data_IF_314947673318
#
_entry.id   IF_314947673318
#
_cell.length_a   1.000
_cell.length_b   1.000
_cell.length_c   1.000
_cell.angle_alpha   90.00
_cell.angle_beta   90.00
_cell.angle_gamma   90.00
#
_symmetry.space_group_name_H-M   'P 1'
#
loop_
_entity.id
_entity.type
_entity.pdbx_description
1 polymer ?
#
# COMPACT_ATOMS: atom_id res chain seq x y z
N UNK A 1 -1.56 -36.66 -67.00
CA UNK A 1 -2.06 -36.07 -65.63
C UNK A 1 -0.93 -35.09 -64.75
N UNK A 2 -0.87 -34.46 -64.71
CA UNK A 2 0.10 -33.32 -63.67
C UNK A 2 -0.80 -32.60 -62.52
N UNK A 3 -0.56 -33.12 -61.39
CA UNK A 3 -1.05 -32.34 -60.33
C UNK A 3 -0.50 -31.56 -59.61
N UNK A 4 -0.91 -30.08 -59.61
CA UNK A 4 0.09 -28.88 -59.07
C UNK A 4 -0.07 -29.03 -57.68
N UNK A 5 0.62 -29.24 -57.07
CA UNK A 5 0.61 -28.90 -55.76
C UNK A 5 0.47 -27.62 -55.05
N UNK A 6 -0.86 -26.92 -55.06
CA UNK A 6 -1.03 -25.24 -54.70
C UNK A 6 -0.47 -25.48 -52.84
N UNK A 7 0.48 -23.95 -52.89
CA UNK A 7 0.60 -23.54 -51.41
C UNK A 7 0.28 -23.39 -50.71
N UNK A 8 0.02 -23.73 -49.62
CA UNK A 8 -0.96 -23.42 -48.68
C UNK A 8 -0.22 -22.16 -48.24
N UNK A 9 -1.01 -21.35 -47.94
CA UNK A 9 0.05 -20.43 -47.14
C UNK A 9 -0.76 -20.58 -45.78
N UNK A 10 -0.05 -20.83 -44.60
CA UNK A 10 -0.46 -20.69 -43.57
C UNK A 10 -0.47 -19.31 -42.94
N UNK A 11 -1.86 -18.71 -43.14
CA UNK A 11 -2.48 -17.92 -41.95
C UNK A 11 -1.55 -18.28 -39.97
N UNK A 12 -0.75 -17.58 -39.54
CA UNK A 12 -0.56 -17.74 -38.26
C UNK A 12 -1.41 -17.02 -37.53
N UNK A 13 -2.53 -17.87 -37.03
CA UNK A 13 -3.13 -17.09 -36.06
C UNK A 13 -2.34 -16.77 -34.94
N UNK A 14 -1.86 -14.97 -34.67
CA UNK A 14 -1.51 -14.46 -33.49
C UNK A 14 -2.45 -14.60 -32.57
N UNK A 15 -1.89 -15.66 -31.75
CA UNK A 15 -3.23 -16.01 -30.16
C UNK A 15 -2.32 -15.13 -29.44
N UNK A 16 -3.09 -13.37 -29.48
CA UNK A 16 -2.82 -12.56 -28.04
C UNK A 16 -3.28 -13.56 -27.25
N UNK A 17 -2.60 -13.44 -26.61
CA UNK A 17 -2.66 -14.29 -25.28
C UNK A 17 -3.31 -13.70 -24.08
N UNK A 18 -4.58 -13.49 -23.46
CA UNK A 18 -5.15 -12.70 -22.36
C UNK A 18 -4.21 -13.05 -21.43
N UNK A 19 -3.21 -13.69 -20.96
CA UNK A 19 -2.46 -13.99 -19.74
C UNK A 19 -1.01 -13.47 -20.03
N UNK A 20 -0.61 -12.42 -20.89
CA UNK A 20 0.49 -11.60 -20.78
C UNK A 20 0.73 -10.69 -19.59
N UNK A 21 1.83 -10.54 -19.33
CA UNK A 21 2.47 -9.32 -18.57
C UNK A 21 3.39 -8.44 -19.64
N UNK A 22 3.68 -7.39 -19.86
CA UNK A 22 4.49 -6.56 -21.12
C UNK A 22 5.55 -5.87 -19.98
N UNK A 23 6.46 -5.78 -20.70
CA UNK A 23 7.43 -4.45 -20.71
C UNK A 23 7.89 -4.02 -21.52
N UNK A 24 8.09 -2.44 -21.51
CA UNK A 24 8.77 -1.77 -22.44
C UNK A 24 10.02 -1.04 -21.91
N UNK A 25 11.20 -1.61 -21.99
CA UNK A 25 12.52 -1.30 -21.73
C UNK A 25 13.11 0.38 -22.50
N UNK A 26 12.50 1.08 -22.98
CA UNK A 26 12.67 2.08 -23.38
C UNK A 26 12.21 2.88 -23.00
N UNK A 27 10.97 2.99 -22.35
CA UNK A 27 10.19 3.74 -21.83
C UNK A 27 10.22 3.91 -20.12
N UNK A 28 11.13 4.63 -20.05
CA UNK A 28 11.77 5.36 -18.38
C UNK A 28 10.93 6.10 -17.74
N UNK A 29 10.23 5.39 -16.70
CA UNK A 29 9.02 5.92 -15.93
C UNK A 29 9.61 6.80 -14.67
N UNK A 30 11.07 7.20 -14.21
CA UNK A 30 11.58 7.66 -13.24
C UNK A 30 12.34 6.74 -12.54
N UNK A 31 12.95 7.44 -11.25
CA UNK A 31 13.23 6.71 -10.35
C UNK A 31 12.60 5.68 -9.33
N UNK A 32 12.73 4.30 -8.92
CA UNK A 32 11.65 3.72 -7.63
C UNK A 32 11.57 4.79 -6.93
N UNK A 33 10.69 5.06 -6.54
CA UNK A 33 9.51 5.28 -5.62
C UNK A 33 9.50 4.79 -4.14
N UNK A 34 9.50 3.83 -4.00
CA UNK A 34 9.39 2.33 -3.16
C UNK A 34 7.67 2.17 -2.33
N UNK A 35 6.31 3.12 -3.50
CA UNK A 35 5.84 3.62 -2.93
C UNK A 35 4.60 2.63 -2.14
N UNK A 36 5.35 1.25 -2.08
CA UNK A 36 4.73 0.24 -1.38
C UNK A 36 5.05 -0.24 -0.19
N UNK A 37 6.03 0.49 0.71
CA UNK A 37 6.77 0.42 1.69
C UNK A 37 6.40 0.81 2.94
N UNK A 38 5.30 1.30 2.85
CA UNK A 38 4.43 1.96 3.99
C UNK A 38 3.68 0.39 4.66
N UNK A 39 3.36 0.65 6.30
CA UNK A 39 2.33 -0.51 6.55
C UNK A 39 1.23 0.51 8.24
N UNK A 40 0.42 -0.38 8.28
CA UNK A 40 -0.85 -0.26 8.91
C UNK A 40 0.13 -0.20 10.37
N UNK A 41 0.00 0.58 11.58
CA UNK A 41 0.01 -0.16 12.76
C UNK A 41 1.69 -0.87 12.56
N UNK A 42 2.11 -1.56 13.52
CA UNK A 42 3.06 -3.08 13.48
C UNK A 42 4.17 -2.23 14.44
N UNK A 43 4.07 -1.08 14.90
CA UNK A 43 5.24 -0.14 15.64
C UNK A 43 4.74 -0.60 16.74
N UNK A 44 6.14 -1.09 17.55
CA UNK A 44 6.17 -1.29 19.21
C UNK A 44 6.37 0.21 19.85
N UNK A 45 6.26 0.16 21.16
CA UNK A 45 5.72 1.43 21.57
C UNK A 45 7.01 1.46 22.40
N UNK A 46 7.61 0.54 22.28
CA UNK A 46 9.20 0.44 23.35
C UNK A 46 10.17 1.01 21.80
N UNK A 47 10.88 1.88 22.28
CA UNK A 47 11.74 2.26 20.74
C UNK A 47 13.04 1.51 20.69
N UNK A 48 13.24 0.70 19.39
CA UNK A 48 14.01 -0.03 19.24
C UNK A 48 13.88 -1.36 19.38
N UNK A 49 12.79 -1.99 19.73
CA UNK A 49 12.24 -3.55 19.86
C UNK A 49 12.78 -3.76 18.88
N UNK A 50 12.41 -3.56 17.82
CA UNK A 50 12.39 -4.34 16.11
C UNK A 50 13.47 -4.02 16.29
N UNK A 51 14.29 -4.45 15.78
CA UNK A 51 15.91 -4.41 14.64
C UNK A 51 15.47 -3.02 14.17
N UNK A 52 16.35 -1.78 13.57
CA UNK A 52 16.26 -1.12 12.64
C UNK A 52 16.87 -1.56 11.01
N UNK A 53 17.42 -2.54 10.98
CA UNK A 53 17.30 -3.27 9.69
C UNK A 53 16.52 -3.42 9.45
N UNK A 54 15.28 -4.34 10.31
CA UNK A 54 14.22 -4.43 9.60
C UNK A 54 13.54 -3.31 8.89
N UNK A 55 13.96 -2.20 9.32
CA UNK A 55 13.03 -0.86 8.59
C UNK A 55 13.63 -0.65 7.66
N UNK A 56 15.03 -0.77 7.93
CA UNK A 56 16.21 -0.26 6.42
C UNK A 56 15.55 -1.10 5.25
N UNK A 57 15.65 -2.18 5.49
CA UNK A 57 16.06 -3.13 4.62
C UNK A 57 14.68 -3.57 3.32
N UNK A 58 13.71 -3.01 4.17
CA UNK A 58 12.25 -3.37 3.51
C UNK A 58 12.37 -1.97 2.90
N UNK A 59 12.68 -0.70 3.04
CA UNK A 59 12.88 0.88 2.51
C UNK A 59 11.16 1.62 3.35
N UNK A 60 11.17 0.91 4.54
CA UNK A 60 10.28 1.47 5.12
C UNK A 60 10.21 3.20 4.97
N UNK A 61 8.63 3.69 4.25
CA UNK A 61 8.36 5.14 4.10
C UNK A 61 7.79 5.77 4.37
N UNK A 62 6.93 5.02 4.86
CA UNK A 62 5.36 5.90 5.41
C UNK A 62 4.81 4.70 6.31
N UNK A 63 4.37 5.37 7.96
CA UNK A 63 3.63 4.52 9.08
C UNK A 63 2.17 4.76 8.94
N UNK A 64 1.37 4.52 9.59
CA UNK A 64 0.13 4.65 10.16
C UNK A 64 -0.65 4.19 11.32
N UNK A 65 -1.01 4.72 12.18
CA UNK A 65 -1.53 4.29 13.64
C UNK A 65 -2.09 5.38 14.85
N UNK A 66 -2.52 5.30 16.04
CA UNK A 66 -2.94 6.06 16.51
C UNK A 66 -3.32 5.69 17.88
N UNK A 67 -2.28 3.85 17.98
CA UNK A 67 -2.78 3.25 19.67
C UNK A 67 -3.89 2.41 19.20
N UNK A 68 -4.39 2.22 18.24
CA UNK A 68 -5.77 1.26 18.42
C UNK A 68 -5.30 0.11 19.55
N UNK A 69 -6.85 -0.33 19.43
CA UNK A 69 -6.98 -1.23 20.83
C UNK A 69 -6.23 -1.78 21.97
N UNK A 70 -5.52 -0.32 22.49
CA UNK A 70 -5.14 -0.47 23.28
C UNK A 70 -6.15 -0.68 24.70
N UNK A 71 -4.89 -1.79 25.98
CA UNK A 71 -5.99 -1.69 27.04
C UNK A 71 -5.73 -0.37 27.87
N UNK A 72 -6.80 -0.18 29.03
CA UNK A 72 -6.52 1.21 30.01
C UNK A 72 -5.29 0.91 30.58
N UNK A 73 -4.61 1.92 31.14
CA UNK A 73 -5.67 3.80 30.95
C UNK A 73 -5.30 4.02 29.26
N UNK A 74 -4.88 3.45 27.97
CA UNK A 74 -4.78 4.22 26.65
C UNK A 74 -5.95 3.88 25.71
N UNK A 75 -7.28 4.18 25.96
CA UNK A 75 -8.09 3.75 25.39
C UNK A 75 -8.79 4.83 24.47
N UNK A 76 -8.71 5.83 24.77
CA UNK A 76 -9.25 6.77 23.56
C UNK A 76 -10.09 7.64 24.48
N UNK A 77 -10.57 9.01 24.25
CA UNK A 77 -11.43 10.35 24.29
C UNK A 77 -12.63 10.01 25.02
N UNK A 78 -12.98 8.89 24.19
CA UNK A 78 -14.80 8.55 25.10
C UNK A 78 -14.57 8.41 26.20
N UNK A 79 -13.04 7.51 26.39
CA UNK A 79 -12.81 6.89 28.36
C UNK A 79 -12.38 7.99 29.06
N UNK A 80 -12.09 9.09 28.65
CA UNK A 80 -11.50 10.72 29.80
C UNK A 80 -10.34 10.74 29.45
N UNK A 81 -9.48 11.52 30.04
CA UNK A 81 -8.67 12.50 29.53
C UNK A 81 -7.17 11.74 29.86
N UNK A 82 -6.95 11.15 30.88
CA UNK A 82 -6.27 9.82 30.82
C UNK A 82 -6.05 8.67 29.83
N UNK A 83 -6.52 8.02 30.02
CA UNK A 83 -7.17 7.33 28.87
C UNK A 83 -6.27 8.17 26.92
N UNK A 84 -6.77 9.40 26.72
CA UNK A 84 -6.27 9.86 25.22
C UNK A 84 -5.26 10.13 25.79
N UNK A 85 -4.63 10.53 26.70
CA UNK A 85 -3.09 10.48 26.90
C UNK A 85 -2.73 9.91 26.97
N UNK A 86 -2.59 8.12 27.18
CA UNK A 86 -2.24 6.86 27.42
C UNK A 86 -2.04 6.77 25.85
N UNK A 87 -2.94 7.04 24.83
CA UNK A 87 -3.28 6.55 23.58
C UNK A 87 -2.49 7.18 22.69
N UNK A 88 -2.20 8.59 22.98
CA UNK A 88 -1.91 9.51 22.38
C UNK A 88 0.06 9.73 22.56
N UNK A 89 0.32 9.32 23.30
CA UNK A 89 1.77 8.64 24.00
C UNK A 89 2.73 7.66 23.12
N UNK A 90 1.67 6.16 22.76
CA UNK A 90 1.63 5.37 22.44
C UNK A 90 1.80 6.02 20.18
N UNK A 91 1.02 6.83 19.87
CA UNK A 91 1.30 7.36 18.49
C UNK A 91 2.18 8.31 18.38
N UNK A 92 2.81 9.05 19.40
CA UNK A 92 3.90 9.71 19.35
C UNK A 92 5.09 8.84 19.72
N UNK A 93 5.55 7.66 20.46
CA UNK A 93 6.44 6.86 20.46
C UNK A 93 6.52 6.57 18.35
N UNK A 94 5.23 5.55 17.81
CA UNK A 94 5.08 5.29 16.69
C UNK A 94 5.39 6.33 15.66
N UNK A 95 5.27 7.96 16.09
CA UNK A 95 5.59 9.06 14.75
C UNK A 95 7.30 9.14 15.16
N UNK A 96 7.73 8.73 16.07
CA UNK A 96 9.18 9.10 16.59
C UNK A 96 9.88 7.73 15.91
N UNK A 97 9.68 7.15 15.98
CA UNK A 97 10.16 5.64 15.35
C UNK A 97 10.25 5.70 13.86
N UNK A 98 8.93 6.18 13.48
CA UNK A 98 8.85 6.63 11.94
C UNK A 98 9.68 7.84 11.38
N UNK A 99 10.18 8.28 12.13
CA UNK A 99 10.89 9.43 11.89
C UNK A 99 12.79 9.31 12.08
N UNK A 100 13.06 8.28 12.69
CA UNK A 100 14.10 8.22 12.51
C UNK A 100 14.93 7.41 11.32
N UNK A 101 13.56 6.93 10.27
CA UNK A 101 14.15 6.29 9.27
C UNK A 101 13.64 7.43 8.31
N UNK A 102 13.20 8.73 8.60
CA UNK A 102 12.46 9.55 7.34
C UNK A 102 11.26 9.07 7.22
N UNK A 103 10.65 8.43 7.73
CA UNK A 103 8.99 7.86 6.82
C UNK A 103 8.34 8.90 7.40
N UNK A 104 7.47 9.38 6.59
CA UNK A 104 6.15 9.74 6.66
C UNK A 104 5.33 9.25 7.80
N UNK A 105 4.80 9.77 8.51
CA UNK A 105 3.34 9.27 9.68
C UNK A 105 1.65 10.02 9.49
N UNK A 106 0.66 8.42 9.32
CA UNK A 106 -0.79 9.33 9.04
C UNK A 106 -0.98 8.87 10.52
N UNK A 107 -1.52 9.80 11.42
CA UNK A 107 -1.85 10.09 12.70
C UNK A 107 -3.34 9.77 12.46
N UNK A 108 -4.15 8.85 13.04
CA UNK A 108 -5.52 8.53 12.86
C UNK A 108 -6.60 8.90 14.02
N UNK A 109 -7.48 9.97 13.90
CA UNK A 109 -8.44 10.61 14.93
C UNK A 109 -9.00 9.48 15.71
N UNK A 110 -9.98 8.70 14.46
CA UNK A 110 -10.92 7.83 14.96
C UNK A 110 -10.16 6.66 16.24
N UNK A 111 -8.99 6.33 15.85
CA UNK A 111 -8.26 5.80 17.21
C UNK A 111 -8.10 6.46 18.52
N UNK A 112 -7.76 7.63 18.30
CA UNK A 112 -7.60 8.75 18.89
C UNK A 112 -8.80 8.97 20.55
N UNK A 113 -9.80 9.36 19.38
CA UNK A 113 -11.54 9.00 19.85
C UNK A 113 -11.91 7.78 20.58
N UNK A 114 -10.84 6.65 20.27
CA UNK A 114 -11.32 5.35 20.96
C UNK A 114 -12.80 4.87 19.81
N UNK A 115 -12.97 4.99 19.17
CA UNK A 115 -13.54 4.26 18.28
C UNK A 115 -12.67 3.61 16.84
N UNK A 116 -12.19 2.57 17.17
CA UNK A 116 -11.05 1.49 16.99
C UNK A 116 -12.19 0.11 16.43
N UNK A 117 -13.06 0.13 16.65
CA UNK A 117 -13.97 -1.21 16.33
C UNK A 117 -13.86 -2.05 17.65
N UNK A 118 -13.20 -1.77 19.35
CA UNK A 118 -13.64 -2.10 20.34
C UNK A 118 -14.46 -1.83 21.54
N UNK A 119 -15.13 -0.20 20.92
CA UNK A 119 -16.09 0.53 21.80
C UNK A 119 -17.03 -0.38 22.07
N UNK A 120 -17.32 0.10 23.27
CA UNK A 120 -18.60 -0.73 24.05
C UNK A 120 -20.02 0.09 22.98
N UNK A 121 -20.71 -0.78 22.45
CA UNK A 121 -22.11 -0.41 21.89
C UNK A 121 -22.72 0.83 22.82
N UNK A 122 -23.47 1.58 22.54
CA UNK A 122 -23.78 2.82 22.48
C UNK A 122 -22.61 3.59 23.00
N UNK A 123 -21.51 3.91 22.81
CA UNK A 123 -20.06 4.93 22.79
C UNK A 123 -20.56 6.20 21.97
N UNK A 124 -20.25 7.31 22.60
CA UNK A 124 -20.74 8.65 21.68
C UNK A 124 -19.81 9.10 20.47
N UNK A 125 -20.38 9.55 19.68
CA UNK A 125 -19.37 9.52 18.06
C UNK A 125 -19.57 10.95 18.11
N UNK A 126 -18.56 12.19 17.53
CA UNK A 126 -18.51 13.37 17.28
C UNK A 126 -20.12 13.85 16.74
N UNK A 127 -20.51 14.77 17.36
CA UNK A 127 -21.58 15.44 17.06
C UNK A 127 -22.87 14.70 17.23
N UNK A 128 -23.17 13.48 17.78
CA UNK A 128 -24.14 13.03 18.94
C UNK A 128 -24.88 13.69 19.51
N UNK A 129 -26.20 13.65 19.13
CA UNK A 129 -27.51 14.68 19.74
C UNK A 129 -27.12 16.11 18.84
N UNK A 130 -26.81 16.15 17.94
CA UNK A 130 -25.95 17.43 17.42
C UNK A 130 -25.24 18.54 18.60
N UNK A 131 -24.40 17.63 19.47
CA UNK A 131 -23.64 18.64 20.47
C UNK A 131 -22.17 17.97 19.98
N UNK A 132 -21.40 19.27 19.61
CA UNK A 132 -19.93 19.26 19.06
C UNK A 132 -19.00 19.57 20.20
N UNK A 133 -19.36 19.56 21.28
CA UNK A 133 -18.33 20.64 22.56
C UNK A 133 -17.26 19.78 22.59
N UNK A 134 -17.70 18.15 23.00
CA UNK A 134 -16.65 17.18 23.01
C UNK A 134 -15.53 16.99 21.96
N UNK A 135 -15.80 16.93 20.65
CA UNK A 135 -15.43 17.15 19.55
C UNK A 135 -14.13 18.15 19.25
N UNK A 136 -15.03 19.03 19.69
CA UNK A 136 -13.74 20.52 19.09
C UNK A 136 -13.12 20.41 20.18
N UNK A 137 -13.74 19.97 22.02
CA UNK A 137 -12.11 20.26 22.76
C UNK A 137 -10.96 18.37 22.47
N UNK A 138 -11.98 17.96 21.96
CA UNK A 138 -10.39 16.58 21.12
C UNK A 138 -9.63 17.36 20.35
N UNK A 139 -10.56 17.69 19.30
CA UNK A 139 -8.96 17.98 18.06
C UNK A 139 -8.35 19.19 18.94
N UNK A 140 -8.56 20.31 19.67
CA UNK A 140 -8.15 21.36 20.50
C UNK A 140 -6.74 20.63 21.48
N UNK A 141 -7.17 19.55 21.88
CA UNK A 141 -6.25 18.41 22.73
C UNK A 141 -5.00 17.48 21.56
N UNK A 142 -5.42 17.36 20.46
CA UNK A 142 -4.69 16.79 19.46
C UNK A 142 -3.94 17.93 18.54
N UNK A 143 -4.17 18.99 18.38
CA UNK A 143 -3.13 20.41 18.02
C UNK A 143 -2.45 20.86 19.12
N UNK A 144 -2.57 20.61 20.69
CA UNK A 144 -1.94 20.90 21.80
C UNK A 144 -1.04 19.67 21.71
N UNK A 145 -1.21 18.32 21.71
CA UNK A 145 -0.11 17.15 21.52
C UNK A 145 0.53 17.17 20.42
N UNK A 146 0.31 17.76 19.23
CA UNK A 146 0.89 17.69 17.78
C UNK A 146 2.22 18.74 18.18
N UNK A 147 2.04 20.47 18.64
CA UNK A 147 2.78 21.06 19.16
C UNK A 147 3.77 21.01 20.11
N UNK A 148 3.01 20.38 20.95
CA UNK A 148 4.22 19.66 22.59
C UNK A 148 5.36 19.02 22.48
N UNK A 149 5.03 18.25 20.89
CA UNK A 149 5.74 16.94 20.72
C UNK A 149 6.84 16.70 19.61
N UNK A 150 5.95 18.15 19.00
CA UNK A 150 7.23 18.71 17.39
C UNK A 150 6.69 17.91 16.56
N UNK A 151 5.56 16.92 16.21
CA UNK A 151 4.99 16.43 15.98
C UNK A 151 4.87 16.84 14.06
N UNK A 152 4.99 18.22 13.43
CA UNK A 152 4.43 18.66 12.52
C UNK A 152 5.35 18.34 11.81
N UNK A 153 6.41 17.35 10.79
CA UNK A 153 7.62 17.04 10.44
C UNK A 153 6.90 15.89 9.78
N UNK A 154 6.52 15.62 8.91
CA UNK A 154 6.05 14.99 7.88
C UNK A 154 5.37 13.87 8.57
N UNK A 155 4.08 14.93 8.96
CA UNK A 155 2.83 14.09 9.27
C UNK A 155 1.36 14.49 8.43
N UNK A 156 0.89 13.40 8.32
CA UNK A 156 -0.60 13.54 7.89
C UNK A 156 -1.49 13.32 9.02
N UNK A 157 -2.57 13.93 9.10
CA UNK A 157 -3.75 13.63 9.83
C UNK A 157 -4.94 13.07 8.74
N UNK A 158 -5.07 11.83 9.56
CA UNK A 158 -6.51 11.00 8.85
C UNK A 158 -7.44 11.57 9.95
N UNK A 159 -8.65 12.32 9.12
CA UNK A 159 -9.68 12.84 10.39
C UNK A 159 -10.90 11.44 10.39
N UNK A 160 -11.46 10.38 9.93
CA UNK A 160 -11.71 9.64 10.26
C UNK A 160 -11.28 8.16 9.25
N UNK A 161 -11.47 7.08 9.91
CA UNK A 161 -11.14 5.77 9.03
C UNK A 161 -12.66 5.14 8.77
N UNK A 162 -12.62 4.81 7.52
CA UNK A 162 -13.94 4.06 7.20
C UNK A 162 -15.23 4.51 7.82
N UNK A 163 -15.68 5.72 7.79
CA UNK A 163 -16.93 6.08 7.98
C UNK A 163 -18.39 5.33 7.35
N UNK A 164 -17.86 4.70 6.25
CA UNK A 164 -18.96 4.07 5.19
C UNK A 164 -18.51 2.78 5.34
N UNK A 165 -18.25 2.41 6.56
CA UNK A 165 -17.94 0.53 6.65
C UNK A 165 -19.14 0.21 7.56
N UNK A 166 -20.15 0.85 8.15
CA UNK A 166 -20.89 0.48 8.84
C UNK A 166 -20.89 1.19 10.26
N UNK A 167 -21.45 0.09 11.01
CA UNK A 167 -21.15 0.80 12.75
C UNK A 167 -19.54 0.16 13.57
N UNK A 168 -18.70 -0.12 12.42
CA UNK A 168 -17.41 -0.52 13.05
C UNK A 168 -16.71 0.47 13.84
N UNK A 169 -16.73 1.68 12.92
CA UNK A 169 -15.72 2.83 13.05
C UNK A 169 -16.40 4.18 13.13
N UNK A 170 -17.76 4.02 12.72
CA UNK A 170 -18.74 5.26 12.57
C UNK A 170 -20.09 4.97 13.05
N UNK A 171 -20.72 5.29 13.86
CA UNK A 171 -22.32 5.22 13.97
C UNK A 171 -23.37 6.54 13.93
N UNK A 172 -22.75 7.61 13.32
CA UNK A 172 -23.54 8.93 12.84
C UNK A 172 -24.09 8.33 11.58
N UNK A 173 -25.31 8.91 11.02
CA UNK A 173 -25.01 9.39 9.65
C UNK A 173 -24.24 10.10 8.73
N UNK A 174 -24.23 10.08 7.29
CA UNK A 174 -23.38 10.88 6.09
C UNK A 174 -23.33 12.00 6.52
N UNK A 175 -24.24 13.41 7.01
CA UNK A 175 -24.08 14.25 7.57
C UNK A 175 -23.20 15.11 8.20
N UNK A 176 -23.86 13.92 9.69
CA UNK A 176 -23.10 14.06 10.84
C UNK A 176 -21.35 13.92 10.57
N UNK A 177 -21.13 12.98 9.44
CA UNK A 177 -19.40 12.97 9.24
C UNK A 177 -19.05 14.21 8.08
N UNK A 178 -19.80 14.25 7.51
CA UNK A 178 -19.46 15.83 6.62
C UNK A 178 -19.35 16.65 7.65
N UNK A 179 -20.11 17.52 8.55
CA UNK A 179 -19.72 18.09 9.16
C UNK A 179 -18.37 18.26 10.38
N UNK A 180 -18.51 17.14 10.91
CA UNK A 180 -17.40 16.20 11.75
C UNK A 180 -15.94 16.66 11.01
N UNK A 181 -15.92 16.44 9.48
CA UNK A 181 -14.61 16.59 8.35
C UNK A 181 -14.60 18.05 8.39
N UNK A 182 -15.66 18.68 7.90
CA UNK A 182 -15.25 20.63 8.04
C UNK A 182 -14.63 20.97 9.16
N UNK A 183 -15.61 21.03 10.26
CA UNK A 183 -14.99 21.58 11.77
C UNK A 183 -13.66 21.04 12.22
N UNK A 184 -13.34 19.60 11.45
CA UNK A 184 -12.15 18.64 11.96
C UNK A 184 -10.94 19.88 10.96
N UNK A 185 -11.44 20.05 9.76
CA UNK A 185 -10.42 20.27 8.69
C UNK A 185 -10.16 21.83 9.15
N UNK A 186 -10.83 22.91 9.18
CA UNK A 186 -10.87 23.87 10.10
C UNK A 186 -10.20 24.39 10.98
N UNK A 187 -10.41 23.78 12.05
CA UNK A 187 -9.57 23.39 13.39
C UNK A 187 -7.92 23.56 12.96
N UNK A 188 -8.20 22.28 12.32
CA UNK A 188 -6.10 22.08 11.96
C UNK A 188 -5.67 22.66 10.99
N UNK A 189 -6.47 23.83 9.88
CA UNK A 189 -5.93 24.54 9.40
C UNK A 189 -5.50 25.89 9.86
N UNK A 190 -6.69 26.52 10.64
CA UNK A 190 -6.39 27.75 11.52
C UNK A 190 -5.13 27.65 12.59
N UNK A 191 -4.76 26.42 13.61
CA UNK A 191 -3.94 26.19 14.17
C UNK A 191 -2.64 25.83 13.92
N UNK A 192 -2.69 25.02 13.11
CA UNK A 192 -1.11 24.24 12.15
C UNK A 192 -0.92 24.98 10.41
N UNK A 193 -1.87 25.11 10.18
CA UNK A 193 -1.96 26.08 8.78
C UNK A 193 -1.12 24.64 7.68
N UNK A 194 -0.42 25.04 6.98
CA UNK A 194 0.45 23.72 5.98
C UNK A 194 1.18 23.31 6.34
N UNK A 195 1.54 23.02 7.76
CA UNK A 195 2.75 22.60 8.34
C UNK A 195 2.36 21.04 8.47
N UNK A 196 1.30 20.41 8.13
CA UNK A 196 0.96 18.95 8.82
C UNK A 196 -0.30 18.82 7.58
N UNK A 197 -0.60 17.76 6.79
CA UNK A 197 -1.17 17.39 5.79
C UNK A 197 -2.59 16.36 6.29
N UNK A 198 -4.08 16.98 5.56
CA UNK A 198 -5.32 16.56 5.91
C UNK A 198 -5.61 15.85 4.90
N UNK A 199 -5.79 14.31 5.32
CA UNK A 199 -6.05 13.54 4.36
C UNK A 199 -7.46 13.28 4.23
N UNK A 200 -8.05 12.41 3.37
CA UNK A 200 -9.38 12.20 3.55
C UNK A 200 -10.04 11.69 1.73
N UNK A 201 -11.26 11.20 1.72
CA UNK A 201 -11.99 10.96 2.59
C UNK A 201 -11.88 9.60 3.62
N UNK A 202 -10.81 8.79 3.28
CA UNK A 202 -10.37 7.58 3.72
C UNK A 202 -11.59 6.53 4.16
N UNK A 203 -12.38 6.67 2.92
CA UNK A 203 -13.40 5.39 2.76
C UNK A 203 -12.81 4.09 3.16
N UNK A 204 -13.51 3.07 2.87
CA UNK A 204 -13.50 1.72 2.86
C UNK A 204 -13.78 1.25 0.98
N UNK A 205 -14.37 2.34 0.66
CA UNK A 205 -14.89 2.01 -0.81
C UNK A 205 -14.35 2.84 -1.54
N UNK A 206 -13.71 2.30 -2.50
CA UNK A 206 -13.26 2.88 -3.61
C UNK A 206 -13.86 4.32 -3.85
N UNK A 207 -13.47 5.29 -5.03
CA UNK A 207 -14.79 6.09 -5.86
C UNK A 207 -14.98 5.38 -6.82
N UNK A 208 -16.23 5.76 -7.01
CA UNK A 208 -17.38 5.99 -7.94
C UNK A 208 -18.31 6.70 -7.94
N UNK A 209 -19.08 6.81 -9.02
CA UNK A 209 -20.44 7.86 -9.38
C UNK A 209 -21.67 7.11 -8.75
N UNK A 210 -21.46 6.05 -8.10
CA UNK A 210 -22.72 5.53 -7.71
C UNK A 210 -22.92 5.48 -6.44
N UNK A 211 -21.04 5.84 -5.67
CA UNK A 211 -21.38 5.70 -4.05
C UNK A 211 -21.33 6.87 -3.63
N UNK A 212 -22.76 7.12 -2.60
CA UNK A 212 -23.16 8.04 -2.49
C UNK A 212 -21.91 8.79 -1.30
N UNK A 213 -20.95 8.37 -0.54
CA UNK A 213 -20.13 8.67 0.17
C UNK A 213 -18.93 9.85 -0.13
N UNK A 214 -18.89 9.29 -1.55
CA UNK A 214 -18.11 9.76 -2.27
C UNK A 214 -18.65 11.30 -2.73
N UNK A 215 -19.46 10.85 -3.73
CA UNK A 215 -20.52 12.00 -4.31
C UNK A 215 -21.07 13.55 -3.48
N UNK A 216 -21.35 12.90 -2.34
CA UNK A 216 -21.34 14.22 -1.01
C UNK A 216 -20.19 14.45 -0.70
N UNK A 217 -18.96 13.96 -0.52
CA UNK A 217 -18.08 14.79 -0.18
C UNK A 217 -17.71 15.44 -1.23
N UNK A 218 -17.50 15.24 -2.22
CA UNK A 218 -16.87 15.89 -3.37
C UNK A 218 -17.84 17.29 -3.65
N UNK A 219 -19.26 17.43 -3.12
CA UNK A 219 -19.94 18.65 -3.10
C UNK A 219 -19.39 19.21 -1.94
N UNK A 220 -19.37 18.81 -1.04
CA UNK A 220 -18.84 19.55 0.20
C UNK A 220 -18.15 19.97 0.31
N UNK A 221 -16.75 19.47 -0.36
CA UNK A 221 -15.18 19.88 0.04
C UNK A 221 -15.06 21.07 -1.44
N UNK A 222 -15.93 21.06 -2.34
CA UNK A 222 -16.07 21.66 -3.74
C UNK A 222 -16.67 23.23 -3.24
N UNK A 223 -17.58 23.22 -2.03
CA UNK A 223 -18.70 24.25 -1.77
C UNK A 223 -17.90 24.78 -0.42
N UNK A 224 -17.66 24.18 0.31
CA UNK A 224 -16.94 25.23 1.61
C UNK A 224 -15.18 25.03 1.42
N UNK A 225 -14.88 24.66 0.42
CA UNK A 225 -12.95 24.80 0.34
C UNK A 225 -12.41 23.66 1.37
N UNK A 226 -13.22 23.11 2.35
CA UNK A 226 -12.35 21.99 2.63
C UNK A 226 -11.43 20.81 1.97
N UNK A 227 -10.73 20.91 0.83
CA UNK A 227 -10.48 20.21 0.09
C UNK A 227 -8.48 19.44 0.45
N UNK A 228 -8.78 18.59 0.67
CA UNK A 228 -7.83 17.38 1.37
C UNK A 228 -6.65 17.38 0.66
N UNK A 229 -5.11 17.35 1.10
CA UNK A 229 -3.66 17.58 0.42
C UNK A 229 -3.69 16.13 -0.41
N UNK A 230 -4.67 14.82 0.18
CA UNK A 230 -4.35 13.48 -0.52
C UNK A 230 -6.14 12.75 -0.49
N UNK A 231 -5.97 12.72 -1.79
CA UNK A 231 -7.17 11.59 -1.60
C UNK A 231 -6.81 10.24 -1.17
N UNK A 232 -7.83 9.26 -0.26
CA UNK A 232 -7.53 8.52 0.39
C UNK A 232 -9.00 7.61 0.48
N UNK A 233 -8.40 5.96 0.06
CA UNK A 233 -9.14 5.00 0.67
C UNK A 233 -8.35 3.72 0.72
N UNK A 234 -9.08 2.70 0.70
CA UNK A 234 -8.69 0.92 0.98
C UNK A 234 -8.83 0.28 -0.18
N UNK A 235 -8.08 -0.62 -0.20
CA UNK A 235 -7.79 -2.08 -0.84
C UNK A 235 -8.75 -2.12 -2.22
N UNK A 236 -9.03 -1.20 -2.74
CA UNK A 236 -8.71 -0.72 -4.71
C UNK A 236 -7.79 0.07 -5.01
N UNK A 237 -6.79 -0.25 -5.80
CA UNK A 237 -5.89 0.42 -6.09
C UNK A 237 -6.26 1.58 -7.18
N UNK A 238 -5.84 0.79 -8.49
CA UNK A 238 -5.97 1.73 -9.88
C UNK A 238 -7.09 1.60 -10.38
N UNK A 239 -7.84 1.15 -11.22
CA UNK A 239 -8.80 1.02 -11.80
C UNK A 239 -9.67 1.76 -11.22
N UNK A 240 -10.02 2.42 -10.06
CA UNK A 240 -10.76 3.93 -9.98
C UNK A 240 -10.01 4.91 -10.15
N UNK A 241 -8.81 5.68 -10.77
CA UNK A 241 -8.05 6.40 -10.64
C UNK A 241 -8.69 7.40 -11.32
N UNK A 242 -9.06 6.71 -12.93
CA UNK A 242 -9.79 7.38 -13.96
C UNK A 242 -10.92 7.65 -13.56
N UNK A 243 -12.04 6.96 -12.45
CA UNK A 243 -13.72 7.13 -12.16
C UNK A 243 -12.96 8.49 -10.92
N UNK A 244 -12.35 8.49 -10.36
CA UNK A 244 -12.01 9.88 -9.74
C UNK A 244 -11.85 10.83 -10.50
N UNK A 245 -10.64 11.04 -11.09
CA UNK A 245 -10.34 12.45 -12.12
C UNK A 245 -11.47 12.19 -12.89
N UNK A 246 -12.47 11.46 -13.48
CA UNK A 246 -14.05 12.06 -13.68
C UNK A 246 -14.62 12.72 -12.66
N UNK A 247 -14.45 12.04 -11.83
CA UNK A 247 -15.56 12.74 -10.78
C UNK A 247 -14.78 14.46 -9.80
N UNK A 248 -13.87 14.46 -9.75
CA UNK A 248 -12.95 15.77 -9.19
C UNK A 248 -13.13 16.71 -10.42
N UNK A 249 -12.94 16.54 -11.52
CA UNK A 249 -13.48 17.16 -12.71
C UNK A 249 -14.84 17.86 -12.61
N UNK A 250 -16.21 17.03 -12.88
CA UNK A 250 -17.74 17.72 -12.48
C UNK A 250 -17.41 18.45 -11.58
N UNK A 251 -16.87 18.16 -10.40
CA UNK A 251 -17.16 18.95 -9.60
C UNK A 251 -16.58 20.56 -8.88
N UNK A 252 -15.33 20.11 -10.49
CA UNK A 252 -14.41 21.71 -10.37
C UNK A 252 -13.28 22.07 -9.59
N UNK A 253 -12.61 20.50 -8.62
CA UNK A 253 -11.72 19.53 -7.63
C UNK A 253 -10.47 19.96 -8.40
N UNK A 254 -9.38 20.27 -8.20
CA UNK A 254 -7.88 19.95 -8.58
C UNK A 254 -7.72 18.41 -7.98
N UNK A 255 -7.10 17.43 -9.23
CA UNK A 255 -6.42 16.62 -8.83
C UNK A 255 -5.58 16.62 -7.70
N UNK A 256 -5.17 15.67 -6.49
CA UNK A 256 -4.20 15.59 -5.55
C UNK A 256 -3.44 14.43 -5.59
N UNK A 257 -2.41 13.97 -4.53
CA UNK A 257 -1.92 13.06 -4.58
C UNK A 257 -2.76 11.72 -4.38
N UNK A 258 -2.42 10.39 -4.21
CA UNK A 258 -3.42 9.37 -4.13
C UNK A 258 -2.91 8.81 -3.03
N UNK A 259 -3.53 8.34 -1.50
CA UNK A 259 -3.08 6.93 -1.34
C UNK A 259 -3.78 5.76 -0.43
N UNK A 260 -3.24 4.62 -0.75
CA UNK A 260 -3.94 3.69 -0.75
C UNK A 260 -3.61 3.46 0.84
N UNK A 261 -3.78 3.69 1.48
CA UNK A 261 -3.09 3.43 3.10
C UNK A 261 -4.06 2.55 4.25
N UNK A 262 -4.71 1.15 3.59
CA UNK A 262 -5.17 -0.05 3.69
C UNK A 262 -5.22 -0.60 2.44
N UNK A 263 -3.84 -1.65 2.09
CA UNK A 263 -3.71 -2.34 1.07
C UNK A 263 -3.50 -3.98 1.72
N UNK A 264 -4.04 -4.90 0.75
CA UNK A 264 -4.25 -6.20 0.66
C UNK A 264 -4.65 -6.60 1.63
N UNK A 265 -5.77 -7.26 1.47
CA UNK A 265 -6.99 -7.99 2.50
C UNK A 265 -5.71 -8.97 2.68
N UNK A 266 -6.17 -9.76 4.22
CA UNK A 266 -5.54 -10.49 4.89
C UNK A 266 -4.82 -12.01 3.77
N UNK A 267 -5.94 -12.28 3.00
CA UNK A 267 -5.36 -13.80 2.25
C UNK A 267 -4.21 -13.03 0.84
N UNK A 268 -4.51 -11.98 0.60
CA UNK A 268 -3.41 -11.03 -0.29
C UNK A 268 -1.54 -11.10 0.43
N UNK A 269 -1.82 -11.27 1.61
CA UNK A 269 -0.09 -10.55 2.51
C UNK A 269 0.25 -11.84 2.41
N UNK A 270 0.62 -12.27 0.98
CA UNK A 270 1.52 -13.48 0.51
C UNK A 270 2.84 -12.66 0.02
N UNK A 271 3.95 -13.46 -0.40
CA UNK A 271 4.76 -12.89 -1.98
C UNK A 271 4.11 -12.42 -2.97
N UNK A 272 2.98 -13.16 -3.43
CA UNK A 272 2.36 -13.07 -4.94
C UNK A 272 1.37 -11.77 -4.74
N UNK A 273 0.81 -11.65 -3.54
CA UNK A 273 0.06 -10.23 -3.37
C UNK A 273 0.74 -9.32 -3.31
N UNK A 274 1.97 -9.68 -2.12
CA UNK A 274 2.82 -8.10 -2.33
C UNK A 274 3.25 -7.64 -3.48
N UNK A 275 4.12 -8.72 -4.11
CA UNK A 275 4.53 -8.34 -5.64
C UNK A 275 3.25 -7.69 -6.93
N UNK A 276 2.43 -8.11 -6.63
CA UNK A 276 1.79 -7.40 -7.35
C UNK A 276 0.55 -6.18 -7.32
N UNK A 277 0.93 -5.94 -5.70
CA UNK A 277 0.73 -4.63 -5.47
C UNK A 277 1.56 -3.52 -5.44
N UNK A 278 2.97 -3.88 -5.46
CA UNK A 278 3.82 -3.60 -5.54
C UNK A 278 3.59 -2.47 -7.48
N UNK A 279 3.88 -3.46 -8.08
CA UNK A 279 3.59 -3.44 -9.28
C UNK A 279 2.39 -2.66 -9.52
N UNK A 280 1.58 -2.30 -8.87
CA UNK A 280 0.19 -1.33 -9.12
C UNK A 280 0.73 0.20 -8.37
N UNK A 281 0.61 0.23 -7.55
CA UNK A 281 1.11 1.24 -6.70
C UNK A 281 2.48 2.39 -7.61
N UNK A 282 3.49 0.95 -8.08
CA UNK A 282 4.35 1.75 -8.77
C UNK A 282 4.24 2.46 -9.91
N UNK A 283 3.22 1.85 -11.02
CA UNK A 283 2.56 2.01 -12.07
C UNK A 283 2.13 3.14 -12.31
N UNK A 284 1.06 3.52 -11.09
CA UNK A 284 0.12 4.38 -10.73
C UNK A 284 0.62 6.11 -10.16
N UNK A 285 1.62 5.60 -9.45
CA UNK A 285 2.74 6.72 -8.70
C UNK A 285 1.32 6.74 -7.58
N UNK A 286 0.84 6.00 -6.93
CA UNK A 286 0.41 5.65 -5.63
C UNK A 286 0.73 5.05 -4.15
N UNK A 287 0.77 5.95 -3.37
CA UNK A 287 1.27 5.76 -2.08
C UNK A 287 0.25 4.94 -1.74
N UNK A 288 1.29 3.61 -1.25
CA UNK A 288 0.26 2.52 -0.15
C UNK A 288 1.00 2.28 1.25
N UNK A 289 0.05 2.03 2.34
CA UNK A 289 0.26 1.33 3.23
C UNK A 289 -0.11 0.20 3.40
N UNK A 290 0.49 -0.90 3.77
CA UNK A 290 -0.14 -2.75 4.01
C UNK A 290 -1.08 -2.72 5.04
N UNK A 291 -2.03 -3.01 4.61
CA UNK A 291 -3.10 -3.57 5.87
C UNK A 291 -2.75 -4.26 7.12
N UNK A 292 -3.35 -4.09 8.10
CA UNK A 292 -2.96 -4.61 9.80
C UNK A 292 -4.21 -5.55 9.79
N UNK A 293 -4.07 -6.94 10.11
CA UNK A 293 -5.03 -7.81 10.03
C UNK A 293 -5.41 -8.12 10.95
N UNK A 294 -4.11 -8.36 12.32
CA UNK A 294 -4.26 -8.71 13.56
C UNK A 294 -4.95 -7.58 14.88
N UNK A 295 -5.18 -8.24 15.85
CA UNK A 295 -5.93 -7.42 16.98
C UNK A 295 -5.06 -7.18 18.04
N UNK A 296 -5.30 -6.05 19.24
CA UNK A 296 -5.03 -5.90 20.44
C UNK A 296 -3.51 -5.51 20.67
N UNK A 297 -2.42 -6.24 21.40
CA UNK A 297 -1.43 -5.60 21.43
C UNK A 297 -0.36 -6.06 20.46
N UNK A 298 -1.33 -6.83 19.30
CA UNK A 298 0.04 -7.66 18.10
C UNK A 298 -0.52 -6.80 17.08
N UNK A 299 -1.82 -5.59 16.94
CA UNK A 299 -1.40 -4.59 15.99
C UNK A 299 0.13 -3.79 16.04
N UNK A 300 0.77 -3.99 17.30
CA UNK A 300 1.39 -2.65 17.51
C UNK A 300 2.97 -3.28 17.30
N UNK A 301 2.86 -4.52 16.85
CA UNK A 301 3.98 -5.03 16.21
C UNK A 301 4.04 -6.13 14.99
N UNK A 302 5.08 -6.74 14.31
CA UNK A 302 4.96 -7.39 13.35
C UNK A 302 5.02 -6.65 12.27
N UNK A 303 5.15 -5.47 11.74
CA UNK A 303 4.97 -4.77 10.47
C UNK A 303 4.35 -5.05 9.66
N UNK A 304 2.54 -5.26 10.26
CA UNK A 304 1.70 -5.17 9.96
C UNK A 304 1.73 -7.07 8.92
N UNK A 305 1.90 -8.45 9.50
CA UNK A 305 2.23 -9.37 9.44
C UNK A 305 3.51 -9.48 8.72
N UNK A 306 4.49 -8.89 8.36
CA UNK A 306 5.55 -8.87 7.60
C UNK A 306 6.34 -9.91 8.56
N UNK A 307 6.46 -9.86 10.07
CA UNK A 307 7.28 -9.91 10.99
C UNK A 307 6.75 -10.84 11.79
N UNK A 308 7.50 -11.87 12.66
CA UNK A 308 6.72 -12.67 13.75
C UNK A 308 8.11 -12.89 14.68
N UNK A 309 7.65 -13.47 16.00
CA UNK A 309 8.85 -13.62 16.77
C UNK A 309 7.94 -14.64 17.99
N UNK A 310 8.84 -15.22 19.08
CA UNK A 310 8.88 -16.47 19.44
C UNK A 310 7.46 -16.61 20.37
N UNK A 311 7.51 -15.31 21.05
CA UNK A 311 6.28 -15.21 21.98
C UNK A 311 5.47 -14.20 21.26
N UNK A 312 4.46 -14.30 20.81
CA UNK A 312 3.27 -12.89 19.97
C UNK A 312 2.56 -12.67 21.20
N UNK A 313 2.38 -13.24 22.08
CA UNK A 313 1.19 -12.64 22.96
C UNK A 313 2.03 -11.63 24.15
N UNK A 314 3.65 -11.71 24.27
CA UNK A 314 4.39 -10.78 25.16
C UNK A 314 4.43 -9.23 24.06
N UNK A 315 4.04 -8.55 24.24
CA UNK A 315 4.38 -7.26 23.85
C UNK A 315 5.73 -6.52 23.74
N UNK A 316 6.37 -7.53 24.92
CA UNK A 316 8.21 -6.70 25.05
C UNK A 316 8.96 -7.62 24.72
N UNK A 317 8.48 -9.27 24.14
CA UNK A 317 9.48 -10.13 23.81
C UNK A 317 10.12 -9.24 22.48
N UNK A 318 11.53 -9.97 22.17
CA UNK A 318 12.24 -9.67 20.84
C UNK A 318 12.43 -11.11 20.50
N UNK A 319 13.58 -11.14 19.36
CA UNK A 319 14.24 -12.30 18.39
C UNK A 319 13.11 -12.15 17.36
N UNK A 320 12.69 -11.26 16.89
CA UNK A 320 11.48 -11.09 15.53
C UNK A 320 12.80 -12.08 13.92
N UNK A 321 11.60 -12.84 13.83
CA UNK A 321 12.24 -13.26 11.90
C UNK A 321 11.23 -12.62 11.04
N UNK A 322 11.64 -12.50 9.83
CA UNK A 322 10.92 -12.67 8.62
C UNK A 322 10.45 -13.41 7.97
N UNK A 323 8.73 -13.44 7.31
CA UNK A 323 8.73 -13.91 6.68
C UNK A 323 8.65 -13.85 5.14
N UNK A 324 7.98 -15.01 4.30
CA UNK A 324 8.35 -14.80 2.97
C UNK A 324 7.70 -13.44 2.13
N UNK A 325 6.88 -12.90 2.63
CA UNK A 325 6.25 -11.69 2.06
C UNK A 325 7.73 -10.25 2.53
N UNK A 326 7.63 -10.36 3.65
CA UNK A 326 9.52 -9.53 3.87
C UNK A 326 10.06 -9.73 2.84
N UNK A 327 10.44 -11.07 2.40
CA UNK A 327 11.51 -10.78 1.14
C UNK A 327 11.13 -10.43 0.13
N UNK A 328 10.32 -10.32 -0.38
CA UNK A 328 9.89 -9.29 -1.13
C UNK A 328 10.09 -8.10 -1.54
N UNK A 329 9.83 -7.35 -0.03
CA UNK A 329 9.69 -5.80 0.27
C UNK A 329 11.24 -5.42 -0.29
N UNK A 330 12.00 -6.25 0.80
CA UNK A 330 13.40 -6.38 0.75
C UNK A 330 14.08 -6.11 -0.36
N UNK A 331 13.64 -7.45 -1.33
CA UNK A 331 14.69 -7.80 -2.87
C UNK A 331 13.97 -6.23 -4.01
N UNK A 332 12.53 -5.21 -3.15
CA UNK A 332 11.88 -4.43 -4.29
C UNK A 332 12.98 -2.94 -3.30
N UNK A 333 13.43 -3.19 -2.01
CA UNK A 333 13.91 -1.88 -1.93
C UNK A 333 15.28 -1.70 -2.13
N UNK A 334 16.05 -3.16 -1.87
CA UNK A 334 17.47 -3.49 -2.12
C UNK A 334 18.37 -3.53 -3.57
N UNK A 335 17.57 -4.09 -4.26
CA UNK A 335 17.42 -4.57 -5.81
C UNK A 335 17.22 -4.22 -6.97
N UNK A 336 15.68 -3.60 -6.44
CA UNK A 336 15.04 -3.01 -8.05
C UNK A 336 15.67 -1.74 -7.82
N UNK A 337 17.00 -1.62 -8.36
CA UNK A 337 17.53 -0.17 -8.57
C UNK A 337 17.37 0.59 -10.03
N UNK A 338 18.16 1.51 -10.65
CA UNK A 338 17.92 2.37 -11.45
C UNK A 338 16.98 3.28 -11.83
N UNK A 339 16.23 2.64 -13.22
CA UNK A 339 14.95 3.65 -13.61
C UNK A 339 13.70 2.91 -13.71
N UNK A 340 12.64 2.73 -13.26
CA UNK A 340 11.64 2.12 -13.72
C UNK A 340 11.24 2.46 -15.19
N UNK A 341 10.54 1.11 -15.41
CA UNK A 341 10.16 1.02 -16.94
C UNK A 341 8.59 0.97 -16.93
N UNK A 342 7.85 1.19 -18.04
CA UNK A 342 6.33 1.00 -18.12
C UNK A 342 6.01 -0.39 -18.58
N UNK A 343 4.76 -1.04 -17.25
CA UNK A 343 4.95 -2.52 -17.76
C UNK A 343 3.23 -2.34 -17.65
N UNK A 344 2.39 -3.10 -18.51
CA UNK A 344 1.08 -3.57 -18.70
C UNK A 344 1.15 -4.84 -17.88
N UNK A 345 0.03 -4.52 -16.82
CA UNK A 345 -0.48 -6.55 -16.57
C UNK A 345 -1.73 -6.87 -17.37
N UNK A 346 -1.98 -8.14 -16.45
CA UNK A 346 -2.31 -9.23 -17.53
C UNK A 346 -3.93 -9.15 -17.27
N UNK A 347 -4.16 -8.91 -19.11
CA UNK A 347 -5.97 -8.33 -19.21
C UNK A 347 -7.01 -8.84 -18.21
N UNK A 348 -6.91 -9.74 -17.65
CA UNK A 348 -7.47 -10.38 -16.23
C UNK A 348 -7.36 -9.54 -15.00
N UNK A 349 -6.23 -9.04 -14.88
CA UNK A 349 -5.72 -8.44 -13.67
C UNK A 349 -5.24 -9.13 -12.72
N UNK A 350 -4.99 -10.45 -12.83
CA UNK A 350 -4.63 -11.53 -12.05
C UNK A 350 -3.25 -11.71 -11.90
N UNK A 351 -2.13 -11.41 -12.85
CA UNK A 351 -0.91 -11.15 -12.64
C UNK A 351 -0.69 -9.95 -13.21
N UNK A 352 0.39 -9.24 -12.33
CA UNK A 352 1.21 -7.89 -12.85
C UNK A 352 2.51 -8.22 -12.15
N UNK A 353 3.10 -6.83 -13.17
CA UNK A 353 4.65 -6.93 -13.09
C UNK A 353 5.12 -5.68 -13.03
N UNK A 354 6.21 -5.19 -12.00
CA UNK A 354 7.05 -3.99 -11.65
C UNK A 354 8.51 -4.33 -12.38
N UNK A 355 9.07 -3.32 -12.69
CA UNK A 355 10.41 -3.57 -13.35
C UNK A 355 11.53 -2.31 -13.46
N UNK A 356 12.43 -2.79 -13.24
CA UNK A 356 13.53 -1.74 -13.39
C UNK A 356 14.76 -2.28 -14.36
N UNK A 357 15.51 -1.06 -14.79
CA UNK A 357 16.97 -0.96 -15.77
C UNK A 357 17.43 -0.33 -14.64
N UNK A 358 19.07 -1.41 -14.30
CA UNK A 358 19.68 -0.55 -13.73
C UNK A 358 21.16 -0.43 -14.54
N UNK A 359 22.21 -0.37 -14.08
CA UNK A 359 23.38 -0.05 -14.90
C UNK A 359 23.91 -1.45 -15.47
N UNK A 360 23.82 -2.52 -14.45
CA UNK A 360 24.45 -4.13 -14.26
C UNK A 360 22.93 -4.90 -14.73
N UNK A 361 21.44 -4.37 -14.62
CA UNK A 361 20.72 -5.61 -14.79
C UNK A 361 19.60 -4.80 -15.21
N UNK A 362 18.74 -5.42 -16.13
CA UNK A 362 16.80 -5.64 -16.13
C UNK A 362 16.42 -6.48 -14.70
N UNK A 363 15.97 -5.83 -14.17
CA UNK A 363 14.93 -6.61 -12.87
C UNK A 363 13.64 -6.46 -12.68
N UNK A 364 12.60 -7.76 -12.93
CA UNK A 364 11.53 -7.87 -13.16
C UNK A 364 11.02 -8.71 -12.11
N UNK A 365 9.93 -8.37 -11.22
CA UNK A 365 9.41 -8.73 -10.02
C UNK A 365 7.81 -8.68 -10.73
N UNK A 366 7.03 -10.40 -10.45
CA UNK A 366 6.01 -10.82 -11.11
C UNK A 366 5.10 -11.55 -10.00
N UNK A 367 4.02 -10.76 -9.63
CA UNK A 367 2.87 -11.37 -8.63
C UNK A 367 1.73 -11.60 -9.17
N UNK A 368 0.96 -12.41 -8.63
CA UNK A 368 -0.35 -12.87 -8.48
C UNK A 368 -1.29 -12.70 -7.83
N UNK A 369 -2.60 -12.14 -8.06
CA UNK A 369 -3.41 -11.59 -7.35
C UNK A 369 -4.02 -13.37 -6.30
N UNK A 370 -3.80 -14.30 -5.58
CA UNK A 370 -4.61 -15.47 -5.24
C UNK A 370 -5.10 -16.39 -6.52
N UNK A 371 -3.74 -16.58 -7.14
CA UNK A 371 -4.19 -16.90 -8.43
C UNK A 371 -3.47 -17.68 -8.76
N UNK A 372 -3.77 -19.24 -9.22
CA UNK A 372 -2.95 -20.10 -9.93
C UNK A 372 -3.46 -20.89 -11.74
N UNK A 373 -2.36 -21.07 -12.39
CA UNK A 373 -2.18 -20.93 -13.92
C UNK A 373 -1.05 -20.68 -14.40
N UNK A 374 -1.10 -20.08 -16.35
CA UNK A 374 0.43 -19.96 -16.66
C UNK A 374 -0.24 -18.71 -17.16
N UNK A 375 1.14 -17.94 -17.30
CA UNK A 375 1.23 -16.57 -17.80
C UNK A 375 2.49 -16.60 -18.67
N UNK A 376 3.00 -15.05 -19.41
CA UNK A 376 3.71 -15.27 -19.83
C UNK A 376 4.28 -13.23 -19.44
N UNK A 377 5.39 -13.56 -19.87
CA UNK A 377 6.48 -12.14 -19.51
C UNK A 377 6.48 -12.20 -20.81
N UNK A 378 6.22 -10.74 -21.33
CA UNK A 378 6.69 -10.14 -22.42
C UNK A 378 8.14 -9.03 -22.35
N UNK A 379 9.01 -9.33 -22.76
CA UNK A 379 10.06 -7.98 -22.45
C UNK A 379 10.16 -7.77 -24.06
N UNK A 380 9.85 -6.42 -24.40
CA UNK A 380 10.26 -5.30 -25.44
C UNK A 380 11.34 -4.66 -25.71
N UNK A 381 11.60 -4.62 -26.74
CA UNK A 381 12.74 -3.44 -27.18
C UNK A 381 14.34 -3.57 -26.61
N UNK A 382 14.61 -5.07 -26.33
CA UNK A 382 16.15 -5.16 -26.06
C UNK A 382 17.29 -4.53 -26.16
N UNK A 383 16.91 -4.05 -27.88
CA UNK A 383 17.82 -2.95 -27.93
C UNK A 383 18.26 -2.08 -27.06
N UNK A 384 17.32 -1.35 -26.83
CA UNK A 384 17.72 -0.36 -25.82
C UNK A 384 18.11 -0.37 -24.35
N UNK A 385 18.62 -1.86 -24.01
CA UNK A 385 19.67 -2.14 -23.11
C UNK A 385 20.72 -2.64 -23.62
N UNK A 386 21.27 -2.15 -24.49
CA UNK A 386 22.19 -2.67 -25.70
C UNK A 386 22.53 -4.04 -26.15
N UNK A 387 21.42 -5.04 -25.85
CA UNK A 387 20.64 -6.31 -26.41
C UNK A 387 20.78 -6.53 -27.80
N UNK A 388 21.69 -7.10 -28.66
CA UNK A 388 21.11 -7.60 -29.87
C UNK A 388 19.63 -7.86 -30.63
N UNK A 389 18.93 -7.79 -31.56
CA UNK A 389 17.73 -8.10 -31.67
C UNK A 389 17.10 -9.18 -31.37
N UNK A 390 18.33 -10.13 -31.71
CA UNK A 390 17.93 -11.78 -31.54
C UNK A 390 19.20 -12.33 -31.29
N UNK A 391 18.75 -13.54 -30.57
CA UNK A 391 20.15 -14.25 -30.16
C UNK A 391 19.19 -15.20 -28.66
N UNK A 392 20.34 -15.94 -27.90
CA UNK A 392 19.47 -16.08 -27.11
C UNK A 392 19.70 -15.32 -25.64
N UNK A 393 18.98 -15.08 -24.38
CA UNK A 393 18.92 -14.58 -23.43
C UNK A 393 19.17 -15.18 -21.95
N UNK A 394 19.97 -14.94 -21.55
CA UNK A 394 20.32 -16.03 -20.24
C UNK A 394 19.26 -14.77 -18.68
N UNK A 395 18.47 -15.79 -18.55
CA UNK A 395 17.16 -14.97 -17.41
C UNK A 395 17.77 -16.12 -16.40
N UNK A 396 18.15 -15.20 -15.09
CA UNK A 396 18.06 -16.19 -13.85
C UNK A 396 17.00 -15.70 -12.98
N UNK A 397 16.06 -16.75 -12.34
CA UNK A 397 15.12 -16.81 -11.60
C UNK A 397 14.81 -17.05 -10.27
N UNK A 398 14.52 -16.05 -9.59
CA UNK A 398 14.25 -15.69 -7.84
C UNK A 398 13.08 -16.61 -7.62
N UNK A 399 12.57 -17.19 -6.67
CA UNK A 399 11.43 -17.99 -6.10
C UNK A 399 11.55 -17.07 -4.69
N UNK A 400 10.50 -16.43 -4.54
CA UNK A 400 9.78 -16.52 -3.04
C UNK A 400 8.81 -17.04 -2.32
N UNK A 401 9.06 -18.28 -1.33
CA UNK A 401 8.79 -18.79 -0.96
C UNK A 401 7.57 -18.11 0.30
N UNK A 402 6.24 -18.65 0.66
CA UNK A 402 5.61 -18.28 1.63
C UNK A 402 5.48 -19.25 3.09
N UNK A 403 5.99 -20.59 2.84
CA UNK A 403 5.90 -21.73 3.75
C UNK A 403 4.80 -21.70 4.54
N UNK A 404 3.82 -21.20 3.68
CA UNK A 404 2.13 -21.66 4.77
C UNK A 404 1.73 -20.51 5.38
N UNK A 405 2.36 -19.87 6.13
CA UNK A 405 1.96 -19.08 6.70
C UNK A 405 2.58 -17.48 7.16
N UNK A 406 2.22 -16.34 7.71
CA UNK A 406 2.81 -14.92 8.13
C UNK A 406 4.00 -15.26 9.03
N UNK A 407 3.45 -16.33 10.07
CA UNK A 407 4.56 -16.97 11.17
C UNK A 407 5.68 -16.98 10.78
N UNK A 408 5.69 -18.10 9.54
CA UNK A 408 6.89 -18.69 8.96
C UNK A 408 7.95 -18.00 9.00
N UNK A 409 9.53 -18.36 9.18
CA UNK A 409 10.50 -18.13 9.37
C UNK A 409 11.54 -18.49 8.43
N UNK A 410 11.61 -17.37 6.95
CA UNK A 410 11.75 -17.68 5.47
C UNK A 410 12.88 -16.64 5.59
N UNK A 411 13.85 -16.72 4.83
CA UNK A 411 15.23 -16.37 4.64
C UNK A 411 15.14 -15.84 3.11
N UNK A 412 16.24 -15.79 2.79
CA UNK A 412 16.75 -14.92 1.22
C UNK A 412 15.86 -15.70 0.12
N UNK A 413 15.41 -15.25 -1.02
CA UNK A 413 14.91 -15.77 -2.61
C UNK A 413 15.82 -16.95 -2.67
N UNK A 414 14.74 -18.02 -2.64
CA UNK A 414 15.43 -19.20 -3.78
C UNK A 414 16.43 -19.40 -5.36
N UNK A 415 17.77 -19.20 -5.79
CA UNK A 415 17.95 -18.75 -6.98
C UNK A 415 17.83 -20.01 -7.61
N UNK A 416 17.10 -20.24 -8.48
CA UNK A 416 16.51 -21.65 -9.41
C UNK A 416 18.10 -21.45 -10.44
N UNK A 417 18.49 -20.92 -11.18
CA UNK A 417 19.33 -20.80 -12.00
C UNK A 417 19.04 -19.55 -12.73
N UNK A 418 19.81 -20.73 -14.18
CA UNK A 418 20.31 -19.71 -15.70
C UNK A 418 19.17 -20.40 -16.33
N UNK A 419 18.02 -19.90 -17.31
CA UNK A 419 17.44 -20.24 -18.60
C UNK A 419 18.19 -19.61 -19.71
N UNK A 420 18.26 -20.13 -20.38
CA UNK A 420 18.63 -19.60 -21.91
C UNK A 420 17.46 -19.33 -23.05
N UNK A 421 16.76 -18.11 -22.81
CA UNK A 421 15.44 -18.15 -24.21
C UNK A 421 16.00 -17.34 -25.24
N UNK A 422 15.74 -18.14 -26.32
CA UNK A 422 15.80 -17.93 -27.87
C UNK A 422 14.66 -16.41 -27.68
N UNK A 423 14.83 -15.67 -28.46
CA UNK A 423 14.40 -14.57 -28.75
C UNK A 423 14.94 -13.82 -30.35
N UNK A 424 14.06 -13.25 -31.14
CA UNK A 424 13.94 -12.52 -32.01
C UNK A 424 12.99 -11.22 -32.17
N UNK A 425 13.01 -10.30 -33.12
CA UNK A 425 11.87 -8.75 -33.45
C UNK A 425 12.58 -8.28 -32.04
N UNK A 426 13.42 -8.10 -31.58
CA UNK A 426 13.46 -7.29 -30.26
C UNK A 426 13.35 -7.59 -29.46
N UNK A 427 12.52 -8.74 -29.01
CA UNK A 427 11.58 -9.23 -27.87
C UNK A 427 11.85 -10.60 -27.47
N UNK A 428 11.76 -10.82 -26.18
CA UNK A 428 11.89 -12.11 -25.89
C UNK A 428 10.49 -12.87 -24.53
N UNK A 429 9.86 -13.64 -25.18
CA UNK A 429 8.99 -14.17 -23.95
C UNK A 429 9.22 -15.50 -23.68
N UNK A 430 8.78 -15.33 -21.57
CA UNK A 430 8.87 -16.63 -21.32
C UNK A 430 7.81 -17.14 -20.54
N UNK A 431 7.86 -18.41 -20.34
CA UNK A 431 6.51 -18.74 -19.26
C UNK A 431 6.41 -18.73 -17.81
N UNK A 432 5.47 -18.14 -17.03
CA UNK A 432 5.36 -18.52 -15.32
C UNK A 432 4.64 -19.25 -15.34
N UNK A 433 4.77 -20.21 -14.50
CA UNK A 433 3.96 -21.57 -14.00
C UNK A 433 3.57 -21.36 -12.81
N UNK A 434 2.46 -20.83 -12.40
CA UNK A 434 2.01 -20.10 -11.29
C UNK A 434 1.26 -21.24 -10.38
N UNK A 435 1.94 -21.72 -9.59
CA UNK A 435 1.57 -23.40 -8.88
C UNK A 435 0.54 -23.32 -8.11
N UNK A 436 1.17 -22.62 -7.02
CA UNK A 436 0.30 -21.80 -5.85
C UNK A 436 -0.29 -20.55 -6.14
N UNK A 437 -1.04 -19.68 -4.69
CA UNK A 437 -1.52 -18.75 -4.66
C UNK A 437 -0.79 -17.66 -3.89
N UNK A 438 0.08 -17.97 -3.40
CA UNK A 438 1.86 -17.44 -2.63
C UNK A 438 2.51 -16.73 -3.08
N UNK A 439 3.38 -18.00 -3.95
CA UNK A 439 4.65 -17.54 -4.53
C UNK A 439 4.54 -16.74 -5.81
N UNK A 440 5.77 -15.87 -5.38
CA UNK A 440 6.33 -15.12 -6.51
C UNK A 440 7.29 -15.45 -6.87
N UNK A 441 7.54 -14.38 -7.85
CA UNK A 441 9.03 -14.16 -8.88
C UNK A 441 9.30 -13.68 -9.10
N UNK A 442 11.15 -13.28 -8.98
CA UNK A 442 12.10 -12.43 -9.72
C UNK A 442 12.46 -12.77 -11.31
N UNK A 443 12.73 -12.31 -11.86
CA UNK A 443 14.00 -12.03 -13.39
C UNK A 443 14.66 -11.61 -13.52
N UNK A 444 16.16 -11.63 -13.82
CA UNK A 444 17.18 -10.85 -13.65
C UNK A 444 17.60 -11.48 -14.96
N UNK A 445 18.23 -10.81 -16.01
CA UNK A 445 19.11 -10.58 -16.80
C UNK A 445 20.54 -9.16 -17.02
N UNK A 446 21.38 -9.44 -17.71
CA UNK A 446 22.53 -8.71 -17.57
C UNK A 446 22.15 -7.66 -18.90
N UNK A 447 22.15 -6.34 -18.50
CA UNK A 447 22.37 -5.46 -20.07
C UNK A 447 23.44 -5.39 -20.40
N UNK A 448 23.59 -4.63 -22.07
CA UNK A 448 24.97 -4.97 -22.55
C UNK A 448 25.69 -3.65 -22.15
#
# INVERSE_FOLDING_TARGET
MRFSLSSLAGLGLVFVSTHAVTLETPDNTGTPLHLASGFLYGIPDTPEQIPDSFYENMGFNYGRGSGAQLAAPARGWIFGTTEFQGRFESAVSNYNTARRFNAKFILLLNDLWGADGTQPAGSVFPGDGGDWDSYDSFIQAIIAGIQSNNMATDLAIDIWNEPDAGTLFWNGNQEQWLTMWSRGYEAFRASLANTVQLFGPTLAGAPETTNTWWTTFFTQIAGDGTVPDAYVWHLEGSTNIPILDSMLSSHGLASKPIVIDEYGVFAEQCPGGSAWWISRLERYNVQGLRGNWLSGTQLHDFFASLLWKPDPTDATATGYWTNGDYQVYQYYNQMMTGHRVATTGSIDRLMDSYATVGTDKVRILVGGRQVTGTWQVTVNSLSSVGLPTSGTLDITTFQFSFTGSHTGNVGAPTNLGVVGHAYSGNSVSFPIFQTDTTTTWAFEFAVA
#
